data_IF_686988693758
#
_entry.id   IF_686988693758
#
_cell.length_a   1.000
_cell.length_b   1.000
_cell.length_c   1.000
_cell.angle_alpha   90.00
_cell.angle_beta   90.00
_cell.angle_gamma   90.00
#
_symmetry.space_group_name_H-M   'P 1'
#
loop_
_entity.id
_entity.type
_entity.pdbx_description
1 polymer ?
#
# COMPACT_ATOMS: atom_id res chain seq x y z
N UNK A 1 26.06 -16.87 1.71
CA UNK A 1 25.46 -16.53 2.46
C UNK A 1 24.47 -15.52 2.06
N UNK A 2 24.92 -13.95 1.72
CA UNK A 2 24.32 -13.05 1.02
C UNK A 2 23.22 -13.34 -0.49
N UNK A 3 23.25 -14.49 -1.18
CA UNK A 3 22.70 -14.58 -1.86
C UNK A 3 21.78 -15.33 -1.93
N UNK A 4 21.87 -16.35 -0.47
CA UNK A 4 21.16 -17.30 0.21
C UNK A 4 20.33 -16.32 1.03
N UNK A 5 20.44 -15.72 1.74
CA UNK A 5 18.79 -14.70 2.71
C UNK A 5 18.58 -13.45 1.80
N UNK A 6 18.89 -13.00 0.59
CA UNK A 6 18.36 -11.77 0.01
C UNK A 6 17.85 -12.63 -1.16
N UNK A 7 17.67 -13.51 -1.95
CA UNK A 7 17.16 -13.99 -2.88
C UNK A 7 15.72 -15.20 -2.68
N UNK A 8 16.72 -16.13 -1.98
CA UNK A 8 15.92 -17.68 -1.22
C UNK A 8 14.71 -16.84 -0.50
N UNK A 9 13.83 -16.11 -0.82
CA UNK A 9 12.79 -15.45 0.05
C UNK A 9 11.52 -16.61 -0.16
N UNK A 10 10.81 -17.28 1.05
CA UNK A 10 9.58 -17.80 1.03
C UNK A 10 9.59 -19.23 0.15
N UNK A 11 10.89 -19.63 0.16
CA UNK A 11 11.33 -20.80 -0.41
C UNK A 11 11.31 -22.08 0.85
N UNK A 12 10.65 -23.13 0.41
CA UNK A 12 10.85 -24.26 1.33
C UNK A 12 12.17 -24.74 1.33
N UNK A 13 13.23 -24.68 2.29
CA UNK A 13 14.60 -25.23 2.42
C UNK A 13 14.90 -26.71 3.39
N UNK A 14 15.84 -26.97 3.30
CA UNK A 14 16.17 -28.27 4.07
C UNK A 14 16.80 -27.43 5.60
N UNK A 15 16.69 -27.77 6.23
CA UNK A 15 16.98 -27.16 7.61
C UNK A 15 18.34 -26.14 8.06
N UNK A 16 19.49 -27.00 7.67
CA UNK A 16 20.89 -26.26 7.26
C UNK A 16 20.62 -24.99 6.44
N UNK A 17 20.49 -24.88 5.40
CA UNK A 17 20.09 -24.19 4.87
C UNK A 17 19.15 -23.37 5.34
N UNK A 18 17.91 -23.41 5.83
CA UNK A 18 17.15 -22.52 5.94
C UNK A 18 17.50 -21.33 7.57
N UNK A 19 18.25 -22.47 8.18
CA UNK A 19 19.10 -21.45 8.97
C UNK A 19 20.10 -20.52 8.43
N UNK A 20 20.87 -20.76 7.58
CA UNK A 20 21.76 -20.16 7.03
C UNK A 20 21.25 -19.01 6.46
N UNK A 21 19.80 -19.04 5.67
CA UNK A 21 19.29 -18.08 4.89
C UNK A 21 18.35 -17.23 5.98
N UNK A 22 18.12 -17.68 7.28
CA UNK A 22 17.32 -17.10 8.25
C UNK A 22 18.31 -16.05 8.36
N UNK A 23 20.23 -16.28 9.23
CA UNK A 23 21.04 -15.34 9.27
C UNK A 23 21.31 -14.14 8.37
N UNK A 24 21.26 -14.94 6.86
CA UNK A 24 22.00 -13.70 6.34
C UNK A 24 20.36 -12.65 5.96
N UNK A 25 19.18 -13.44 6.16
CA UNK A 25 18.10 -12.23 5.95
C UNK A 25 18.00 -11.58 7.05
N UNK A 26 18.85 -11.61 8.59
CA UNK A 26 18.43 -10.56 9.10
C UNK A 26 19.40 -9.32 8.88
N UNK A 27 20.64 -9.37 8.48
CA UNK A 27 21.01 -8.10 7.64
C UNK A 27 20.31 -7.82 6.89
N UNK A 28 19.74 -8.65 5.61
CA UNK A 28 19.23 -7.40 4.38
C UNK A 28 17.83 -6.82 4.95
N UNK A 29 17.46 -7.45 6.32
CA UNK A 29 16.03 -6.83 7.08
C UNK A 29 16.98 -5.43 7.93
N UNK A 30 17.99 -5.38 8.33
CA UNK A 30 18.65 -4.73 9.06
C UNK A 30 18.96 -3.42 7.87
N UNK A 31 19.83 -3.93 7.03
CA UNK A 31 19.52 -2.94 5.57
C UNK A 31 18.44 -2.16 5.11
N UNK A 32 17.76 -3.21 5.17
CA UNK A 32 16.46 -2.32 4.65
C UNK A 32 15.97 -1.40 5.44
N UNK A 33 16.07 -1.14 7.13
CA UNK A 33 16.10 -0.36 7.55
C UNK A 33 16.79 1.15 7.96
N UNK A 34 17.86 1.14 6.92
CA UNK A 34 18.73 2.34 6.67
C UNK A 34 18.03 3.24 5.97
N UNK A 35 18.30 4.81 6.50
CA UNK A 35 17.68 5.32 5.81
C UNK A 35 18.20 6.14 4.42
N UNK A 36 17.27 6.33 3.76
CA UNK A 36 17.78 6.86 2.09
C UNK A 36 18.94 7.82 1.98
N UNK A 37 20.25 7.68 1.39
CA UNK A 37 21.33 8.79 1.70
C UNK A 37 22.40 8.86 2.69
N UNK A 38 22.07 7.39 4.17
CA UNK A 38 22.55 7.20 5.07
C UNK A 38 23.68 6.58 4.66
N UNK A 39 25.18 6.41 5.53
CA UNK A 39 25.93 5.46 5.01
C UNK A 39 25.72 4.32 5.74
N UNK A 40 25.62 3.28 4.52
CA UNK A 40 25.52 1.93 5.06
C UNK A 40 25.93 1.46 5.85
N UNK A 41 25.43 0.95 6.89
CA UNK A 41 26.40 0.74 8.23
C UNK A 41 25.49 -0.25 9.11
N UNK A 42 25.81 -1.38 8.96
CA UNK A 42 24.76 -2.68 9.15
C UNK A 42 25.47 -3.29 11.02
N UNK A 43 25.17 -2.71 11.71
CA UNK A 43 25.67 -3.15 12.67
C UNK A 43 25.51 -4.92 13.55
N UNK A 44 26.37 -5.61 13.36
CA UNK A 44 26.67 -6.96 13.94
C UNK A 44 25.44 -6.94 15.00
N UNK A 45 24.67 -8.13 15.15
CA UNK A 45 23.93 -8.91 16.14
C UNK A 45 24.55 -8.86 17.76
N UNK A 46 23.90 -7.89 18.63
CA UNK A 46 24.27 -8.42 19.81
C UNK A 46 24.88 -9.83 20.42
N UNK A 47 25.81 -9.80 21.63
CA UNK A 47 26.16 -11.36 22.15
C UNK A 47 25.00 -12.30 22.59
N UNK A 48 23.94 -11.32 23.02
CA UNK A 48 22.67 -12.65 23.60
C UNK A 48 21.92 -13.13 22.00
N UNK A 49 21.74 -12.37 20.98
CA UNK A 49 21.44 -12.71 20.16
C UNK A 49 22.25 -14.14 19.08
N UNK A 50 23.64 -13.23 18.79
CA UNK A 50 24.45 -14.49 18.76
C UNK A 50 24.68 -15.78 19.46
N UNK A 51 24.40 -15.72 20.74
CA UNK A 51 24.58 -16.94 21.70
C UNK A 51 23.15 -17.71 21.55
N UNK A 52 21.83 -17.12 21.21
CA UNK A 52 20.96 -17.87 20.80
C UNK A 52 21.13 -18.47 19.61
N UNK A 53 21.49 -17.77 18.37
CA UNK A 53 21.69 -17.93 16.97
C UNK A 53 22.82 -19.43 16.90
N UNK A 54 23.83 -19.15 17.95
CA UNK A 54 24.64 -20.78 17.86
C UNK A 54 24.04 -21.56 19.15
N UNK A 55 23.15 -21.76 19.48
CA UNK A 55 22.05 -22.53 20.35
C UNK A 55 21.24 -23.08 19.24
N UNK A 56 20.30 -22.61 18.36
CA UNK A 56 19.46 -23.26 17.63
C UNK A 56 20.09 -23.58 16.10
N UNK A 57 21.59 -23.93 16.41
CA UNK A 57 21.80 -24.35 15.13
C UNK A 57 21.19 -25.79 14.64
N UNK A 58 21.33 -26.07 13.97
CA UNK A 58 20.59 -27.54 13.12
C UNK A 58 21.80 -28.42 13.33
N UNK A 59 21.48 -29.87 13.49
CA UNK A 59 22.46 -30.70 12.68
C UNK A 59 23.20 -30.78 11.61
N UNK A 60 24.55 -30.48 11.55
CA UNK A 60 25.31 -30.00 10.43
C UNK A 60 26.52 -30.43 10.81
N UNK A 61 27.54 -30.57 9.67
CA UNK A 61 28.70 -30.69 9.83
C UNK A 61 29.51 -29.43 9.63
N UNK A 62 30.38 -29.41 11.25
CA UNK A 62 31.10 -28.60 11.74
C UNK A 62 30.23 -27.88 12.57
N UNK A 63 29.12 -28.13 13.05
CA UNK A 63 28.24 -27.13 14.25
C UNK A 63 28.65 -27.06 15.04
N UNK A 64 30.13 -27.95 15.78
CA UNK A 64 30.71 -27.88 16.94
C UNK A 64 31.82 -26.75 16.95
N UNK A 65 32.63 -25.89 15.54
CA UNK A 65 33.27 -25.37 15.26
C UNK A 65 32.16 -23.57 15.75
N UNK A 66 31.12 -24.04 15.68
CA UNK A 66 30.35 -22.39 15.16
C UNK A 66 30.33 -21.91 16.81
N UNK A 67 31.14 -20.62 16.69
CA UNK A 67 30.96 -19.66 17.86
C UNK A 67 29.94 -18.35 17.45
N UNK A 68 29.70 -17.26 18.55
CA UNK A 68 29.48 -16.43 18.18
C UNK A 68 30.40 -15.43 17.24
N UNK A 69 31.70 -15.74 17.89
CA UNK A 69 32.95 -14.77 17.40
C UNK A 69 32.83 -15.33 15.39
N UNK A 70 32.62 -16.28 14.99
CA UNK A 70 32.18 -16.93 14.04
C UNK A 70 31.56 -16.74 13.21
N UNK A 71 29.92 -16.30 13.58
CA UNK A 71 28.83 -15.64 13.32
C UNK A 71 28.85 -13.75 13.02
N UNK A 72 29.89 -13.74 14.09
CA UNK A 72 29.91 -11.99 13.58
C UNK A 72 31.32 -12.01 12.57
N UNK A 73 31.77 -12.67 12.35
CA UNK A 73 32.71 -12.41 11.48
C UNK A 73 32.37 -12.79 9.44
N UNK A 74 30.83 -13.94 10.33
CA UNK A 74 30.24 -14.19 8.76
C UNK A 74 29.56 -13.18 8.69
N UNK A 75 29.33 -11.99 9.61
CA UNK A 75 28.16 -11.15 9.31
C UNK A 75 28.64 -10.02 8.50
N UNK A 76 30.35 -9.46 8.86
CA UNK A 76 31.08 -8.44 8.56
C UNK A 76 31.16 -8.81 7.19
N UNK A 77 31.33 -10.22 6.97
CA UNK A 77 31.56 -10.96 5.04
C UNK A 77 30.59 -10.64 4.53
N UNK A 78 29.12 -10.85 5.07
CA UNK A 78 28.03 -10.11 3.90
C UNK A 78 28.05 -8.74 4.22
N UNK A 79 28.75 -8.03 5.40
CA UNK A 79 28.62 -6.80 4.72
C UNK A 79 29.71 -6.28 3.78
N UNK A 80 30.84 -6.46 3.57
CA UNK A 80 31.21 -6.21 2.46
C UNK A 80 31.32 -6.96 1.40
N UNK A 81 30.45 -8.04 1.10
CA UNK A 81 29.53 -8.62 -0.18
C UNK A 81 28.41 -7.22 -0.56
N UNK A 82 27.52 -6.76 0.27
CA UNK A 82 27.09 -5.92 -0.40
C UNK A 82 27.88 -4.67 -0.28
N UNK A 83 28.79 -4.11 -0.02
CA UNK A 83 29.54 -3.14 -0.31
C UNK A 83 29.94 -3.10 -1.71
N UNK A 84 30.66 -4.46 -1.88
CA UNK A 84 31.24 -5.16 -3.65
C UNK A 84 30.10 -4.67 -4.36
N UNK A 85 28.62 -5.74 -4.05
CA UNK A 85 27.89 -5.39 -4.96
C UNK A 85 27.02 -4.02 -4.99
N UNK A 86 27.18 -3.16 -4.74
CA UNK A 86 26.38 -2.00 -4.87
C UNK A 86 27.43 -0.63 -6.01
N UNK A 87 28.62 -0.92 -5.08
CA UNK A 87 30.11 -0.49 -5.62
C UNK A 87 30.23 -1.40 -7.68
N UNK A 88 29.90 -2.31 -7.72
CA UNK A 88 29.83 -3.01 -8.98
C UNK A 88 28.51 -2.55 -9.84
N UNK A 89 27.32 -2.95 -8.76
CA UNK A 89 26.04 -2.16 -9.78
C UNK A 89 25.69 -1.32 -9.99
N UNK A 90 26.37 0.12 -9.29
CA UNK A 90 26.22 1.27 -9.21
C UNK A 90 24.36 1.74 -9.47
N UNK A 91 23.77 0.69 -8.58
CA UNK A 91 22.50 1.22 -8.20
C UNK A 91 22.39 1.53 -6.92
N UNK A 92 21.27 2.50 -6.53
CA UNK A 92 21.08 2.85 -5.12
C UNK A 92 20.72 1.76 -4.62
N UNK A 93 20.67 1.67 -3.06
CA UNK A 93 20.05 0.30 -1.95
C UNK A 93 18.83 -0.12 -2.24
N UNK A 94 17.85 1.15 -2.55
CA UNK A 94 16.68 0.45 -2.76
C UNK A 94 16.51 -0.30 -3.90
N UNK A 95 17.06 -0.43 -5.14
CA UNK A 95 17.35 -0.48 -6.49
C UNK A 95 17.92 -2.14 -6.32
N UNK A 96 18.98 -1.93 -5.72
CA UNK A 96 19.47 -3.44 -5.54
C UNK A 96 18.62 -4.64 -4.38
N UNK A 97 18.05 -4.18 -3.24
CA UNK A 97 16.99 -5.14 -2.84
C UNK A 97 16.05 -4.84 -3.30
N UNK A 98 15.38 -4.31 -4.34
CA UNK A 98 14.32 -4.68 -5.05
C UNK A 98 14.75 -5.77 -6.08
N UNK A 99 16.09 -5.88 -6.55
CA UNK A 99 16.82 -6.53 -7.74
C UNK A 99 17.23 -7.87 -7.06
N UNK A 100 17.21 -8.10 -5.77
CA UNK A 100 17.44 -9.43 -5.03
C UNK A 100 16.11 -9.94 -5.34
N UNK A 101 14.86 -9.06 -4.43
CA UNK A 101 13.41 -9.98 -4.39
C UNK A 101 12.75 -8.55 -3.83
N UNK A 102 11.32 -8.51 -4.90
CA UNK A 102 10.44 -7.53 -4.53
C UNK A 102 9.88 -6.97 -3.31
N UNK A 103 9.88 -7.85 -2.42
CA UNK A 103 9.28 -8.34 -1.28
C UNK A 103 10.32 -7.61 -0.10
N UNK A 104 11.38 -7.01 -0.60
CA UNK A 104 12.53 -6.10 0.35
C UNK A 104 12.38 -4.82 0.26
N UNK A 105 11.56 -4.72 -0.81
CA UNK A 105 10.94 -2.95 -0.80
C UNK A 105 9.99 -3.02 0.33
N UNK A 106 9.38 -3.62 1.17
CA UNK A 106 8.13 -3.76 1.58
C UNK A 106 8.80 -2.90 3.35
N UNK A 107 9.90 -4.17 3.50
CA UNK A 107 10.48 -4.00 4.70
C UNK A 107 10.85 -2.58 5.08
N UNK A 108 11.05 -2.27 6.36
CA UNK A 108 11.71 -0.91 7.05
C UNK A 108 11.04 0.74 6.81
N UNK A 109 9.42 -0.32 6.29
CA UNK A 109 8.37 0.95 5.95
C UNK A 109 7.13 1.43 6.44
N UNK A 110 6.69 2.33 7.12
CA UNK A 110 5.39 2.62 7.22
C UNK A 110 4.50 2.48 6.52
N UNK A 111 3.38 1.63 6.98
CA UNK A 111 2.15 1.74 6.11
C UNK A 111 0.86 2.02 6.65
N UNK A 112 -0.02 3.03 5.76
CA UNK A 112 -0.93 3.41 5.77
C UNK A 112 -2.14 2.55 5.72
N UNK A 113 -3.27 1.88 6.22
CA UNK A 113 -3.83 0.65 5.72
C UNK A 113 -5.49 1.52 6.02
N UNK A 114 -6.01 1.70 4.77
CA UNK A 114 -7.43 1.71 4.84
C UNK A 114 -8.37 0.60 4.41
N UNK A 115 -9.09 -0.01 5.29
CA UNK A 115 -9.39 -1.06 5.77
C UNK A 115 -11.30 -0.99 5.43
N UNK A 116 -11.96 -1.73 4.72
CA UNK A 116 -13.90 -1.31 5.17
C UNK A 116 -13.83 -2.37 6.85
N UNK A 117 -15.04 -1.47 7.60
CA UNK A 117 -16.01 -1.85 8.05
C UNK A 117 -17.45 -2.47 8.10
N UNK A 118 -17.62 -3.87 7.18
CA UNK A 118 -18.99 -4.25 7.06
C UNK A 118 -20.08 -3.82 8.22
N UNK A 119 -18.89 -4.17 9.45
CA UNK A 119 -19.94 -4.54 10.46
C UNK A 119 -20.44 -3.31 11.52
N UNK A 120 -19.60 -2.07 11.20
CA UNK A 120 -20.22 -0.79 11.79
C UNK A 120 -20.53 0.07 10.82
N UNK A 121 -22.23 0.14 10.52
CA UNK A 121 -22.47 1.28 9.67
C UNK A 121 -22.51 2.66 9.83
N UNK A 122 -22.05 2.92 11.01
CA UNK A 122 -21.79 4.21 11.40
C UNK A 122 -20.39 4.65 11.25
N UNK A 123 -19.10 3.61 11.59
CA UNK A 123 -17.83 4.13 10.74
C UNK A 123 -17.39 3.01 10.04
N UNK A 124 -17.87 3.27 8.36
CA UNK A 124 -17.33 1.69 7.83
C UNK A 124 -16.35 1.94 6.93
N UNK A 125 -15.42 2.82 7.65
CA UNK A 125 -13.73 2.31 7.65
C UNK A 125 -13.08 2.43 8.77
N UNK A 126 -11.70 1.64 9.01
CA UNK A 126 -10.99 1.41 9.66
C UNK A 126 -9.66 1.67 9.40
N UNK A 127 -9.09 2.57 9.89
CA UNK A 127 -7.44 3.16 9.69
C UNK A 127 -6.81 2.88 10.66
N UNK A 128 -5.44 2.16 10.12
CA UNK A 128 -4.55 1.51 10.82
C UNK A 128 -3.00 1.51 10.03
N UNK A 129 -2.34 2.10 10.96
CA UNK A 129 -0.81 2.85 10.81
C UNK A 129 -0.16 1.08 11.21
N UNK A 130 1.26 0.84 10.47
CA UNK A 130 1.48 -0.35 10.91
C UNK A 130 3.42 -0.27 10.35
N UNK A 131 3.86 -1.19 10.38
CA UNK A 131 5.31 -0.98 10.19
C UNK A 131 5.49 -2.60 10.05
N UNK A 132 6.22 -2.67 8.65
CA UNK A 132 6.95 -3.49 8.45
C UNK A 132 8.22 -4.24 8.68
N UNK A 133 8.27 -5.15 9.77
CA UNK A 133 9.57 -5.63 10.64
C UNK A 133 10.33 -6.33 9.77
N UNK A 134 9.41 -7.34 8.89
CA UNK A 134 10.51 -8.06 8.66
C UNK A 134 9.40 -9.33 7.85
N UNK A 135 10.09 -9.76 6.80
CA UNK A 135 9.48 -11.03 6.20
C UNK A 135 9.12 -12.28 6.34
N UNK A 136 8.63 -13.48 6.73
CA UNK A 136 7.87 -14.19 7.16
C UNK A 136 8.64 -15.40 6.22
N UNK A 137 9.60 -16.60 6.94
CA UNK A 137 9.93 -18.09 6.13
C UNK A 137 9.39 -18.69 5.00
N UNK A 138 8.22 -17.51 4.64
CA UNK A 138 7.28 -18.05 3.07
C UNK A 138 7.01 -15.98 2.41
N UNK A 139 8.06 -15.53 2.85
CA UNK A 139 8.48 -14.34 1.85
C UNK A 139 7.04 -13.36 2.61
N UNK A 140 6.42 -13.76 3.10
CA UNK A 140 5.45 -12.66 3.28
C UNK A 140 5.57 -11.48 4.39
N UNK A 141 5.54 -10.44 3.84
CA UNK A 141 5.46 -8.92 5.05
C UNK A 141 4.70 -9.26 6.13
N UNK A 142 5.64 -8.85 7.24
CA UNK A 142 4.75 -9.22 8.20
C UNK A 142 4.99 -7.74 9.14
N UNK A 143 3.39 -7.26 9.50
CA UNK A 143 3.43 -6.19 10.06
C UNK A 143 3.16 -5.87 11.65
N UNK A 144 3.36 -5.04 12.04
CA UNK A 144 3.38 -4.77 13.56
C UNK A 144 2.24 -3.49 13.61
N UNK A 145 1.66 -3.60 14.44
CA UNK A 145 0.66 -1.80 15.01
C UNK A 145 2.21 -0.62 15.18
N UNK A 146 1.96 0.44 14.64
CA UNK A 146 3.18 1.55 14.77
C UNK A 146 3.51 1.56 15.81
N UNK A 147 2.57 1.86 17.47
CA UNK A 147 2.72 1.70 18.28
C UNK A 147 3.69 0.42 19.42
N UNK A 148 4.03 -0.73 18.91
CA UNK A 148 4.09 -1.28 18.88
C UNK A 148 6.25 -1.58 18.48
N UNK A 149 6.06 -1.37 16.89
CA UNK A 149 7.12 -1.08 16.54
C UNK A 149 8.00 0.13 17.49
N UNK A 150 7.65 1.44 17.55
CA UNK A 150 7.84 2.66 18.50
C UNK A 150 8.48 2.09 19.51
N UNK A 151 7.59 1.16 20.44
CA UNK A 151 7.69 1.24 21.64
C UNK A 151 9.07 0.01 21.91
N UNK A 152 8.90 -1.06 20.78
CA UNK A 152 10.28 -1.98 20.57
C UNK A 152 11.74 -0.93 19.97
N UNK A 153 11.73 -0.14 19.33
CA UNK A 153 12.38 0.89 18.85
C UNK A 153 13.07 1.96 19.96
N UNK A 154 12.27 2.09 20.67
CA UNK A 154 12.75 3.59 21.83
C UNK A 154 13.87 2.63 22.79
N UNK A 155 14.04 1.67 22.38
CA UNK A 155 15.14 1.50 23.78
C UNK A 155 16.71 1.94 22.77
N UNK A 156 17.07 2.31 23.33
CA UNK A 156 18.78 3.49 22.94
C UNK A 156 19.64 2.80 21.98
N UNK A 157 19.42 1.64 21.36
CA UNK A 157 20.28 0.56 20.51
C UNK A 157 19.44 0.88 18.98
N UNK A 158 18.72 1.10 18.74
CA UNK A 158 17.98 1.27 17.58
C UNK A 158 17.49 2.39 17.30
N UNK A 159 18.53 3.60 17.01
CA UNK A 159 18.06 4.78 16.33
C UNK A 159 17.82 5.15 15.09
N UNK A 160 18.46 4.37 14.07
CA UNK A 160 18.28 4.43 12.65
C UNK A 160 16.99 3.50 12.35
N UNK A 161 16.59 2.57 13.14
CA UNK A 161 15.24 2.15 13.36
C UNK A 161 14.06 2.87 13.27
N UNK A 162 14.31 3.25 14.70
CA UNK A 162 13.46 4.69 14.83
C UNK A 162 13.39 5.85 13.85
N UNK A 163 13.96 6.46 13.42
CA UNK A 163 14.19 7.39 12.65
C UNK A 163 13.94 6.68 11.50
N UNK A 164 13.74 5.88 10.55
CA UNK A 164 13.37 5.21 9.80
C UNK A 164 11.64 4.86 9.90
N UNK A 165 11.20 4.98 10.44
CA UNK A 165 10.40 4.90 11.30
C UNK A 165 9.32 6.09 11.38
N UNK A 166 9.83 6.90 12.08
CA UNK A 166 9.47 8.41 12.64
C UNK A 166 9.67 9.29 10.87
N UNK A 167 10.19 9.39 10.45
CA UNK A 167 10.64 10.21 9.10
C UNK A 167 9.89 10.23 8.12
N UNK A 168 9.55 9.57 7.71
CA UNK A 168 8.26 8.91 6.40
C UNK A 168 6.99 10.02 7.25
N UNK A 169 6.65 9.36 8.14
CA UNK A 169 5.50 9.76 9.33
C UNK A 169 5.55 11.70 9.33
N UNK A 170 6.48 12.19 9.94
CA UNK A 170 7.14 13.18 9.57
C UNK A 170 7.04 13.96 8.32
N UNK A 171 7.28 13.53 7.33
CA UNK A 171 7.50 14.05 6.26
C UNK A 171 6.11 14.43 5.25
N UNK A 172 5.56 13.12 5.62
CA UNK A 172 3.49 13.01 5.25
C UNK A 172 2.68 14.21 6.16
N UNK A 173 3.53 14.17 7.67
CA UNK A 173 2.84 14.95 8.83
C UNK A 173 2.87 16.84 8.02
N UNK A 174 3.45 16.95 7.60
CA UNK A 174 3.67 18.19 7.06
C UNK A 174 3.49 18.73 5.92
N UNK A 175 2.68 17.33 5.18
CA UNK A 175 1.92 18.08 4.05
C UNK A 175 0.37 17.97 3.97
N UNK A 176 0.00 17.21 5.20
CA UNK A 176 -1.04 17.10 5.53
C UNK A 176 -1.54 17.34 6.46
N UNK A 177 -2.73 18.59 6.90
CA UNK A 177 -2.80 19.10 8.30
C UNK A 177 -3.24 18.24 9.02
N UNK A 178 -4.62 17.55 8.66
CA UNK A 178 -4.97 16.40 9.62
C UNK A 178 -4.07 15.14 9.76
N UNK A 179 -3.19 14.76 9.16
CA UNK A 179 -2.23 13.65 9.75
C UNK A 179 -1.46 14.54 10.69
N UNK A 180 -0.73 15.47 10.65
CA UNK A 180 -0.30 16.49 11.51
C UNK A 180 -0.96 16.49 12.64
N UNK A 181 -2.08 16.82 13.13
CA UNK A 181 -3.53 16.95 13.94
C UNK A 181 -3.19 15.42 14.88
N UNK A 182 -3.49 14.15 13.52
CA UNK A 182 -3.62 12.70 14.34
C UNK A 182 -2.11 12.65 14.92
N UNK A 183 -1.00 12.78 14.10
CA UNK A 183 0.24 12.86 15.03
C UNK A 183 0.61 13.13 16.41
N UNK A 184 0.30 15.01 16.91
CA UNK A 184 0.25 15.26 17.62
C UNK A 184 -0.49 14.63 18.73
N UNK A 185 -1.87 14.20 18.46
CA UNK A 185 -2.90 13.56 19.07
C UNK A 185 -2.67 12.11 19.79
N UNK A 186 -1.24 11.89 19.08
CA UNK A 186 -0.61 10.20 19.04
C UNK A 186 -2.12 9.16 18.63
N UNK A 187 -2.95 9.71 17.99
CA UNK A 187 -4.19 9.29 17.46
C UNK A 187 -3.64 8.44 16.26
N UNK A 188 -2.72 8.50 15.34
CA UNK A 188 -1.75 7.75 14.31
C UNK A 188 -1.59 6.01 14.60
N UNK A 189 -1.29 6.06 16.16
CA UNK A 189 -0.44 4.71 16.84
C UNK A 189 -1.39 3.68 17.49
N UNK A 190 -2.93 4.57 17.08
CA UNK A 190 -4.13 3.38 17.35
C UNK A 190 -4.89 2.91 16.39
N UNK A 191 -5.42 1.68 16.60
CA UNK A 191 -6.47 1.66 14.87
C UNK A 191 -8.05 2.48 15.46
N UNK A 192 -7.82 3.44 14.20
CA UNK A 192 -9.47 4.27 13.90
C UNK A 192 -10.21 3.90 13.22
N UNK A 193 -11.36 4.58 13.72
CA UNK A 193 -12.93 4.27 13.42
C UNK A 193 -13.04 5.53 12.09
N UNK A 194 -13.24 5.22 11.20
CA UNK A 194 -13.37 6.79 10.08
C UNK A 194 -14.57 6.51 9.88
N UNK A 195 -15.09 7.89 9.23
CA UNK A 195 -16.53 7.93 8.53
C UNK A 195 -15.85 7.84 6.91
N UNK A 196 -16.64 8.04 5.75
CA UNK A 196 -16.35 7.74 4.61
C UNK A 196 -15.85 9.75 4.46
N UNK A 197 -15.88 10.45 5.06
CA UNK A 197 -15.31 11.98 5.02
C UNK A 197 -13.54 11.83 5.19
N UNK A 198 -13.47 11.38 6.17
CA UNK A 198 -12.38 10.71 6.76
C UNK A 198 -11.16 9.92 5.55
N UNK A 199 -12.12 8.86 4.92
CA UNK A 199 -11.71 7.85 3.99
C UNK A 199 -11.37 8.72 2.64
N UNK A 200 -12.11 9.51 2.39
CA UNK A 200 -12.19 10.60 0.81
C UNK A 200 -11.13 11.30 1.02
N UNK A 201 -10.52 11.88 2.31
CA UNK A 201 -9.87 12.74 2.43
C UNK A 201 -8.34 12.37 2.49
N UNK A 202 -7.75 11.04 3.00
CA UNK A 202 -7.04 9.99 2.84
C UNK A 202 -6.91 9.59 1.75
N UNK A 203 -7.45 9.43 0.46
CA UNK A 203 -7.91 9.09 -0.84
C UNK A 203 -7.26 10.04 -1.56
N UNK A 204 -7.47 11.37 -1.43
CA UNK A 204 -6.96 12.77 -1.71
C UNK A 204 -5.45 13.36 -1.89
N UNK A 205 -5.24 12.76 -0.93
CA UNK A 205 -3.55 12.97 -0.08
C UNK A 205 -2.66 11.14 -0.55
N UNK A 206 -3.13 10.35 -0.73
CA UNK A 206 -2.61 9.37 -1.48
C UNK A 206 -1.09 10.20 -1.87
N UNK A 207 -1.32 10.94 -2.89
CA UNK A 207 0.06 10.88 -3.82
C UNK A 207 0.94 11.50 -3.02
N UNK A 208 0.83 12.53 -1.71
CA UNK A 208 1.58 13.44 -0.68
C UNK A 208 1.98 12.35 0.14
N UNK A 209 1.41 11.23 0.38
CA UNK A 209 1.66 10.11 1.12
C UNK A 209 2.72 9.54 0.72
N UNK A 210 2.60 8.81 -0.34
CA UNK A 210 3.53 8.17 -1.04
C UNK A 210 4.88 8.21 -1.19
N UNK A 211 4.93 9.95 -1.85
CA UNK A 211 5.76 10.92 -2.10
C UNK A 211 6.37 11.06 -0.47
N UNK A 212 6.03 10.66 0.23
CA UNK A 212 6.87 11.39 1.43
C UNK A 212 7.54 9.75 1.86
N UNK A 213 7.30 8.84 1.41
CA UNK A 213 7.86 7.52 1.71
C UNK A 213 7.09 6.13 2.25
N UNK A 214 5.49 6.72 3.13
CA UNK A 214 4.65 5.75 3.47
C UNK A 214 3.53 5.00 1.92
N UNK A 215 3.75 3.87 2.74
CA UNK A 215 3.21 2.59 1.67
C UNK A 215 1.72 2.85 1.88
N UNK A 216 0.80 3.06 0.92
CA UNK A 216 -0.88 3.11 1.09
C UNK A 216 -1.26 2.33 1.08
N UNK A 217 -2.05 1.36 1.63
CA UNK A 217 -2.89 0.09 1.37
C UNK A 217 -4.29 0.38 1.38
N UNK A 218 -5.10 0.19 0.45
CA UNK A 218 -6.47 0.46 -0.04
C UNK A 218 -7.26 -1.24 0.32
N UNK A 219 -8.84 -0.83 0.13
CA UNK A 219 -9.55 -2.21 0.37
C UNK A 219 -9.56 -2.92 -1.19
N UNK A 220 -9.21 -4.62 -0.67
CA UNK A 220 -8.63 -5.23 -1.97
C UNK A 220 -10.07 -5.14 -2.65
N UNK A 221 -11.14 -4.65 -2.48
CA UNK A 221 -12.26 -4.39 -3.47
C UNK A 221 -12.16 -3.11 -4.19
N UNK A 222 -11.25 -2.58 -3.92
CA UNK A 222 -11.20 -0.93 -4.53
C UNK A 222 -10.45 -1.39 -5.89
N UNK A 223 -10.89 -1.33 -7.07
CA UNK A 223 -9.66 -1.65 -8.39
C UNK A 223 -8.44 -0.41 -8.52
N UNK A 224 -7.39 -0.61 -8.94
CA UNK A 224 -6.32 0.67 -8.80
C UNK A 224 -6.58 0.93 -7.46
N UNK A 225 -6.43 0.64 -6.45
CA UNK A 225 -6.56 1.40 -5.38
C UNK A 225 -7.64 2.30 -5.18
N UNK A 226 -8.92 2.52 -5.89
CA UNK A 226 -9.86 3.69 -5.54
C UNK A 226 -10.69 3.08 -5.60
N UNK A 227 -11.81 3.94 -5.37
CA UNK A 227 -13.58 3.15 -5.13
C UNK A 227 -13.88 3.44 -6.73
N UNK A 228 -15.02 2.76 -7.17
CA UNK A 228 -15.65 2.87 -8.55
C UNK A 228 -15.98 4.42 -8.79
N UNK A 229 -15.82 5.19 -9.85
CA UNK A 229 -16.61 6.14 -10.20
C UNK A 229 -17.91 5.72 -11.17
N UNK A 230 -18.97 6.68 -10.91
CA UNK A 230 -20.08 6.69 -12.15
C UNK A 230 -19.40 7.67 -13.41
N UNK A 231 -19.77 7.12 -14.14
CA UNK A 231 -19.52 7.65 -15.48
C UNK A 231 -20.78 7.87 -16.19
N UNK A 232 -21.10 8.78 -17.14
CA UNK A 232 -22.16 8.90 -17.91
C UNK A 232 -21.94 8.74 -19.22
N UNK A 233 -22.51 7.69 -20.16
CA UNK A 233 -22.00 6.72 -21.04
C UNK A 233 -22.96 7.11 -22.88
N UNK A 234 -23.05 7.62 -23.46
CA UNK A 234 -24.02 7.92 -24.31
C UNK A 234 -24.40 6.52 -25.37
N UNK A 235 -25.18 6.07 -25.44
CA UNK A 235 -25.78 4.96 -26.21
C UNK A 235 -26.44 5.54 -27.65
N UNK A 236 -25.89 5.06 -28.93
CA UNK A 236 -26.76 6.10 -30.31
C UNK A 236 -26.80 4.67 -30.68
N UNK A 237 -27.90 4.83 -31.68
CA UNK A 237 -28.40 3.27 -32.37
C UNK A 237 -28.51 2.05 -31.84
N UNK A 238 -29.48 2.37 -30.63
CA UNK A 238 -29.49 0.56 -30.39
C UNK A 238 -30.64 -0.20 -31.00
N UNK A 239 -31.40 0.56 -31.41
CA UNK A 239 -32.33 -0.48 -33.10
C UNK A 239 -31.40 -0.06 -34.01
N UNK A 240 -32.21 -1.35 -35.31
CA UNK A 240 -31.54 -1.27 -35.90
C UNK A 240 -32.52 -0.43 -36.98
N UNK A 241 -32.44 0.02 -38.10
CA UNK A 241 -33.24 1.08 -38.88
C UNK A 241 -33.75 -0.36 -39.39
N UNK A 242 -35.10 -0.19 -39.55
CA UNK A 242 -36.04 -1.11 -40.04
C UNK A 242 -36.53 -0.41 -41.50
N UNK A 243 -35.87 0.66 -42.06
CA UNK A 243 -35.61 0.92 -43.33
C UNK A 243 -34.73 1.89 -44.06
N UNK A 244 -33.94 1.73 -44.95
CA UNK A 244 -33.39 2.14 -46.14
C UNK A 244 -33.86 3.70 -46.11
N UNK A 245 -33.98 4.61 -45.41
CA UNK A 245 -34.01 5.92 -45.55
C UNK A 245 -33.18 6.94 -45.36
N UNK A 246 -33.46 8.30 -45.38
CA UNK A 246 -32.86 9.14 -44.86
C UNK A 246 -33.16 9.74 -43.67
N UNK A 247 -34.46 9.29 -42.79
CA UNK A 247 -35.15 9.62 -42.06
C UNK A 247 -34.84 8.50 -40.98
N UNK A 248 -33.57 7.83 -40.45
CA UNK A 248 -33.26 7.14 -39.69
C UNK A 248 -33.05 8.26 -38.70
N UNK A 249 -33.92 7.84 -37.74
CA UNK A 249 -33.85 8.25 -36.22
C UNK A 249 -32.44 7.93 -35.38
N UNK A 250 -31.57 8.52 -35.21
CA UNK A 250 -30.67 7.50 -34.13
C UNK A 250 -31.18 7.80 -33.04
N UNK A 251 -31.70 6.75 -32.00
CA UNK A 251 -31.68 6.91 -30.91
C UNK A 251 -30.70 6.85 -29.84
N UNK A 252 -30.42 8.06 -29.50
CA UNK A 252 -29.61 8.72 -28.81
C UNK A 252 -30.37 8.46 -26.99
N UNK A 253 -28.94 7.65 -26.25
CA UNK A 253 -30.28 7.30 -25.08
C UNK A 253 -28.67 7.61 -24.28
N UNK A 254 -28.94 8.09 -22.91
CA UNK A 254 -27.84 8.73 -21.82
C UNK A 254 -27.74 7.47 -20.65
N UNK A 255 -27.31 6.57 -20.93
CA UNK A 255 -26.74 5.85 -18.92
C UNK A 255 -25.66 6.39 -18.20
N UNK A 256 -25.91 6.54 -17.08
CA UNK A 256 -25.14 6.54 -16.32
C UNK A 256 -24.68 5.06 -15.61
N UNK A 257 -23.16 4.76 -15.76
CA UNK A 257 -22.85 3.25 -15.59
C UNK A 257 -21.49 3.52 -14.64
N UNK A 258 -21.84 2.41 -13.62
CA UNK A 258 -21.03 2.01 -13.05
C UNK A 258 -20.49 0.77 -13.00
N UNK A 259 -18.53 0.87 -13.49
CA UNK A 259 -18.02 -0.75 -13.65
C UNK A 259 -18.56 -1.11 -15.10
N UNK A 260 -19.61 -0.37 -15.66
CA UNK A 260 -20.15 -1.25 -16.97
C UNK A 260 -21.68 -1.46 -17.01
N UNK A 261 -22.15 -1.33 -16.02
CA UNK A 261 -23.33 -1.64 -15.67
C UNK A 261 -24.54 0.01 -15.31
N UNK A 262 -25.87 -0.08 -16.02
CA UNK A 262 -26.52 1.17 -15.88
C UNK A 262 -26.90 1.30 -14.40
N UNK A 263 -27.21 2.60 -14.08
CA UNK A 263 -27.80 2.77 -12.82
C UNK A 263 -29.11 3.31 -12.99
N UNK A 264 -29.87 2.59 -12.42
CA UNK A 264 -31.42 2.61 -12.03
C UNK A 264 -31.53 4.31 -11.69
N UNK A 265 -32.72 5.27 -12.30
CA UNK A 265 -33.11 6.28 -12.13
C UNK A 265 -32.49 6.98 -10.42
N UNK A 266 -33.35 5.99 -9.71
CA UNK A 266 -33.38 5.86 -8.33
C UNK A 266 -31.93 6.28 -7.38
N UNK A 267 -31.15 5.34 -8.06
CA UNK A 267 -29.91 5.42 -7.44
C UNK A 267 -29.15 6.62 -8.06
N UNK A 268 -29.40 7.09 -8.95
CA UNK A 268 -28.64 8.51 -9.81
C UNK A 268 -29.24 9.21 -9.01
N UNK A 269 -30.74 9.57 -8.32
CA UNK A 269 -31.07 10.47 -7.85
C UNK A 269 -30.94 10.71 -6.28
N UNK A 270 -30.40 9.30 -6.08
CA UNK A 270 -29.58 9.18 -4.61
C UNK A 270 -27.97 9.71 -4.59
N UNK A 271 -27.63 9.26 -6.08
CA UNK A 271 -26.33 10.08 -5.88
C UNK A 271 -25.78 11.71 -5.85
N UNK A 272 -26.89 12.29 -6.58
CA UNK A 272 -27.41 13.53 -7.27
C UNK A 272 -27.60 14.82 -5.63
N UNK A 273 -28.11 13.39 -5.00
CA UNK A 273 -28.79 14.43 -3.64
C UNK A 273 -27.73 14.37 -2.25
N UNK A 274 -26.78 13.28 -2.73
CA UNK A 274 -25.83 13.18 -1.57
C UNK A 274 -24.08 14.11 -2.07
N UNK A 275 -23.84 14.23 -0.59
CA UNK A 275 -23.04 15.24 -0.34
C UNK A 275 -21.49 14.79 -1.39
N UNK A 276 -20.64 15.39 -1.60
CA UNK A 276 -19.27 15.05 -2.46
C UNK A 276 -18.71 14.03 -1.60
N UNK A 277 -18.74 13.30 -1.87
CA UNK A 277 -17.80 11.45 -0.77
C UNK A 277 -17.87 10.32 -1.47
N UNK A 278 -18.01 9.79 -0.09
CA UNK A 278 -18.03 7.84 -0.77
C UNK A 278 -19.51 7.78 -0.38
N UNK A 279 -19.65 7.01 -1.34
CA UNK A 279 -21.03 6.48 -1.05
C UNK A 279 -21.11 5.34 -1.32
N UNK A 280 -22.42 4.51 -0.38
CA UNK A 280 -22.48 2.82 -0.59
C UNK A 280 -23.70 2.70 -1.92
N UNK A 281 -23.51 2.12 -2.69
CA UNK A 281 -24.28 2.10 -3.76
C UNK A 281 -24.69 0.45 -4.27
N UNK A 282 -25.17 -0.68 -3.93
CA UNK A 282 -25.07 -2.11 -4.32
C UNK A 282 -24.19 -3.16 -3.33
N UNK A 283 -24.18 -1.72 -2.42
CA UNK A 283 -22.59 -2.82 -1.20
C UNK A 283 -21.39 -2.41 -1.79
N UNK A 284 -21.02 -1.48 -2.92
CA UNK A 284 -19.78 -0.73 -3.02
C UNK A 284 -19.89 0.75 -2.94
N UNK A 285 -18.57 0.72 -2.63
CA UNK A 285 -18.32 2.33 -2.17
C UNK A 285 -17.65 2.83 -3.50
N UNK A 286 -18.32 4.21 -3.75
CA UNK A 286 -18.29 4.80 -5.13
C UNK A 286 -18.04 6.51 -4.67
N UNK A 287 -16.75 7.08 -5.28
CA UNK A 287 -16.39 8.01 -5.25
C UNK A 287 -17.13 9.25 -5.92
N UNK A 288 -17.92 9.92 -5.60
CA UNK A 288 -19.03 10.82 -6.20
C UNK A 288 -18.60 12.39 -6.21
N UNK A 289 -18.45 12.66 -7.35
CA UNK A 289 -19.07 14.20 -7.26
C UNK A 289 -20.31 14.69 -7.83
N UNK A 290 -21.06 14.86 -6.64
CA UNK A 290 -22.48 15.37 -7.24
C UNK A 290 -22.52 16.81 -8.09
N UNK A 291 -21.83 17.37 -8.12
CA UNK A 291 -21.94 18.90 -9.12
C UNK A 291 -21.09 18.65 -10.38
N UNK A 292 -20.56 17.61 -10.83
CA UNK A 292 -19.83 17.21 -11.83
C UNK A 292 -20.59 16.50 -12.45
N UNK A 293 -21.21 15.24 -11.71
CA UNK A 293 -21.87 14.43 -11.84
C UNK A 293 -23.57 14.92 -12.64
N UNK A 294 -24.18 15.78 -11.73
CA UNK A 294 -24.96 16.81 -11.90
C UNK A 294 -24.98 17.94 -13.16
N UNK A 295 -23.92 18.84 -13.29
CA UNK A 295 -23.56 19.20 -14.59
C UNK A 295 -23.85 18.46 -16.05
N UNK A 296 -23.21 17.38 -15.99
CA UNK A 296 -23.01 16.63 -16.67
C UNK A 296 -24.47 16.02 -17.10
N UNK A 297 -25.06 14.88 -16.12
CA UNK A 297 -26.40 14.96 -16.74
C UNK A 297 -27.45 16.00 -17.24
N UNK A 298 -27.51 16.80 -16.33
CA UNK A 298 -27.98 18.30 -17.25
C UNK A 298 -28.31 18.59 -18.39
N UNK A 299 -27.04 18.77 -18.51
CA UNK A 299 -26.40 18.87 -20.08
C UNK A 299 -26.60 18.08 -21.20
N UNK A 300 -26.33 16.80 -20.85
CA UNK A 300 -27.29 15.51 -21.54
C UNK A 300 -28.58 15.42 -21.51
N UNK A 301 -29.43 15.83 -20.55
CA UNK A 301 -30.82 16.03 -20.81
C UNK A 301 -31.90 16.84 -21.51
N UNK A 302 -30.19 18.15 -21.65
CA UNK A 302 -30.84 19.22 -22.23
C UNK A 302 -30.77 18.78 -23.91
N UNK A 303 -29.80 17.84 -24.46
CA UNK A 303 -29.46 17.60 -25.92
C UNK A 303 -30.24 16.52 -26.40
N UNK A 304 -30.43 15.66 -25.55
CA UNK A 304 -31.96 14.86 -24.97
C UNK A 304 -33.39 15.74 -26.06
N UNK A 305 -33.60 16.41 -25.01
CA UNK A 305 -34.54 17.66 -25.14
C UNK A 305 -34.66 18.37 -26.53
N UNK A 306 -33.54 18.52 -26.97
CA UNK A 306 -33.60 19.36 -28.03
C UNK A 306 -33.39 18.18 -29.85
N UNK A 307 -32.60 16.79 -29.41
CA UNK A 307 -32.40 16.12 -30.34
C UNK A 307 -34.25 15.46 -30.19
N UNK A 308 -34.96 15.88 -29.58
CA UNK A 308 -36.73 15.52 -29.41
C UNK A 308 -37.37 16.66 -29.79
N UNK A 309 -37.01 17.44 -30.24
CA UNK A 309 -37.83 18.67 -30.29
C UNK A 309 -37.65 19.28 -32.37
N UNK A 310 -36.11 18.93 -32.34
CA UNK A 310 -35.71 19.21 -33.83
C UNK A 310 -35.56 18.01 -34.75
N UNK A 311 -36.01 16.69 -34.26
CA UNK A 311 -35.93 15.56 -34.55
C UNK A 311 -34.90 15.26 -35.51
N UNK A 312 -33.54 15.31 -34.58
CA UNK A 312 -32.74 14.71 -35.15
C UNK A 312 -32.40 13.59 -36.10
N UNK A 313 -32.85 14.20 -37.35
CA UNK A 313 -32.73 13.12 -38.27
C UNK A 313 -30.70 13.26 -38.61
#
# INVERSE_FOLDING_TARGET
LLELGAREVGTVLPPVLAYWREFAARYVTALCATAEGAEIAVAAPGATTLDSLVADVPPMRGAEYLSPGVLAALWAGIDAAVHEALARSKLRLPDLLKRWHPSWNLVGRVNFNLAENRKDPQAPFAFLATYTARLSAYGKAQHQPLSAALAEFSGGHRKAQLLSLLLPVQRAAQQCEWLHEMVEAGEIYHPLRWLPEDALRFLRDVPKLEASGVVVRMPGAWQAGRPARPRVTSVVGSTAPSTLGLDAMLDFRMAVTLEGEALTPAEIETLLKSAHGLQLIRGRWVEVDARKLGAVVERFRSIEKLAAKNGLT
#
